data_IF_514660589869
#
_entry.id   IF_514660589869
#
_cell.length_a   1.000
_cell.length_b   1.000
_cell.length_c   1.000
_cell.angle_alpha   90.00
_cell.angle_beta   90.00
_cell.angle_gamma   90.00
#
_symmetry.space_group_name_H-M   'P 1'
#
loop_
_entity.id
_entity.type
_entity.pdbx_description
1 polymer ?
#
# COMPACT_ATOMS: atom_id res chain seq x y z
N UNK A 1 4.03 -3.26 5.77
CA UNK A 1 4.95 -4.35 6.07
C UNK A 1 3.83 -5.72 6.22
N UNK A 2 3.70 -6.56 4.92
CA UNK A 2 2.77 -7.75 4.94
C UNK A 2 3.49 -8.62 5.12
N UNK A 3 2.66 -9.06 6.82
CA UNK A 3 3.16 -10.48 7.11
C UNK A 3 2.55 -11.53 6.07
N UNK A 4 3.30 -12.08 4.96
CA UNK A 4 2.69 -13.58 5.33
C UNK A 4 3.50 -14.48 6.18
N UNK A 5 2.11 -14.91 6.62
CA UNK A 5 2.22 -15.95 7.87
C UNK A 5 1.98 -17.09 6.53
N UNK A 6 2.69 -18.09 6.24
CA UNK A 6 2.52 -19.25 5.88
C UNK A 6 2.27 -20.27 6.84
N UNK A 7 1.22 -20.82 6.88
CA UNK A 7 0.62 -21.87 7.59
C UNK A 7 1.65 -22.90 7.27
N UNK A 8 2.41 -23.49 6.68
CA UNK A 8 2.43 -24.85 6.41
C UNK A 8 2.36 -26.21 7.68
N UNK A 9 0.79 -25.99 7.47
CA UNK A 9 0.63 -27.62 8.28
C UNK A 9 0.16 -28.63 7.29
N UNK A 10 1.32 -29.58 7.93
CA UNK A 10 1.61 -30.56 7.38
C UNK A 10 0.75 -31.70 7.48
N UNK A 11 -0.21 -32.05 6.88
CA UNK A 11 -0.95 -32.95 7.10
C UNK A 11 -1.00 -34.05 5.99
N UNK A 12 -0.28 -35.41 6.56
CA UNK A 12 0.07 -36.78 5.96
C UNK A 12 -1.46 -37.32 5.93
N UNK A 13 -1.54 -37.61 4.58
CA UNK A 13 -3.08 -37.90 4.39
C UNK A 13 -3.20 -38.65 3.01
N UNK A 14 -2.86 -39.61 2.19
CA UNK A 14 -2.24 -40.04 1.10
C UNK A 14 -3.66 -40.47 0.14
N UNK A 15 -4.27 -39.20 -1.15
CA UNK A 15 -4.61 -39.42 -2.05
C UNK A 15 -4.29 -39.02 -2.96
N UNK A 16 -4.58 -39.31 -4.41
CA UNK A 16 -4.31 -39.71 -5.63
C UNK A 16 -3.94 -38.23 -6.50
N UNK A 17 -4.03 -36.99 -5.33
CA UNK A 17 -4.19 -35.76 -6.20
C UNK A 17 -2.47 -35.19 -5.85
N UNK A 18 -1.49 -35.05 -7.22
CA UNK A 18 -0.18 -34.87 -7.40
C UNK A 18 -0.17 -33.41 -7.23
N UNK A 19 1.27 -33.39 -7.05
CA UNK A 19 2.16 -31.84 -6.85
C UNK A 19 1.37 -30.88 -7.95
N UNK A 20 0.78 -30.94 -9.18
CA UNK A 20 0.35 -30.17 -10.37
C UNK A 20 -1.15 -29.80 -9.78
N UNK A 21 -2.00 -30.92 -9.00
CA UNK A 21 -3.23 -30.56 -8.80
C UNK A 21 -3.63 -29.22 -7.49
N UNK A 22 -2.17 -29.25 -6.70
CA UNK A 22 -2.11 -28.45 -5.61
C UNK A 22 -1.78 -26.79 -6.15
N UNK A 23 -1.03 -27.41 -7.25
CA UNK A 23 -0.58 -26.64 -8.04
C UNK A 23 -1.37 -25.06 -8.51
N UNK A 24 -2.46 -26.11 -9.59
CA UNK A 24 -4.01 -25.54 -10.36
C UNK A 24 -4.62 -25.05 -9.48
N UNK A 25 -4.78 -25.38 -8.13
CA UNK A 25 -6.07 -24.97 -7.09
C UNK A 25 -5.16 -23.31 -6.38
N UNK A 26 -4.01 -23.21 -6.46
CA UNK A 26 -3.34 -22.04 -5.82
C UNK A 26 -3.15 -21.22 -6.94
N UNK A 27 -3.17 -21.66 -8.12
CA UNK A 27 -3.36 -20.38 -9.59
C UNK A 27 -4.19 -20.13 -9.83
N UNK A 28 -5.71 -20.90 -9.19
CA UNK A 28 -6.86 -20.81 -9.40
C UNK A 28 -7.25 -19.75 -8.42
N UNK A 29 -7.23 -19.81 -7.20
CA UNK A 29 -7.23 -19.44 -6.07
C UNK A 29 -6.62 -17.56 -6.13
N UNK A 30 -5.60 -18.00 -6.86
CA UNK A 30 -4.64 -16.57 -6.38
C UNK A 30 -5.80 -15.71 -7.87
N UNK A 31 -5.62 -16.56 -8.67
CA UNK A 31 -6.60 -16.10 -10.50
C UNK A 31 -7.83 -14.96 -9.50
N UNK A 32 -8.83 -15.81 -8.69
CA UNK A 32 -10.18 -15.46 -8.90
C UNK A 32 -9.59 -14.50 -7.10
N UNK A 33 -8.89 -14.24 -6.58
CA UNK A 33 -8.30 -13.53 -5.57
C UNK A 33 -7.92 -12.33 -6.09
N UNK A 34 -7.38 -12.18 -7.27
CA UNK A 34 -7.08 -10.65 -7.84
C UNK A 34 -8.45 -10.06 -8.15
N UNK A 35 -8.66 -8.66 -7.44
CA UNK A 35 -9.62 -7.75 -7.48
C UNK A 35 -9.13 -7.40 -9.05
N UNK A 36 -10.45 -7.54 -9.95
CA UNK A 36 -9.88 -7.00 -11.61
C UNK A 36 -9.59 -5.01 -11.23
N UNK A 37 -8.68 -4.75 -12.13
CA UNK A 37 -7.94 -3.76 -12.05
C UNK A 37 -9.41 -2.88 -12.86
N UNK A 38 -9.35 -1.60 -11.98
CA UNK A 38 -10.40 -0.71 -11.46
C UNK A 38 -9.92 0.49 -12.83
N UNK A 39 -10.58 0.83 -13.60
CA UNK A 39 -10.18 2.30 -14.36
C UNK A 39 -10.34 3.37 -13.36
N UNK A 40 -9.51 4.35 -13.91
CA UNK A 40 -9.00 5.74 -12.32
C UNK A 40 -10.73 6.10 -12.51
N UNK A 41 -11.74 6.39 -13.58
CA UNK A 41 -13.27 6.71 -13.31
C UNK A 41 -13.85 5.75 -12.38
N UNK A 42 -13.50 4.57 -12.59
CA UNK A 42 -14.14 3.52 -11.40
C UNK A 42 -13.46 3.63 -10.27
N UNK A 43 -12.82 4.21 -9.95
CA UNK A 43 -11.18 4.22 -8.32
C UNK A 43 -12.58 5.30 -7.95
N UNK A 44 -12.32 6.30 -8.48
CA UNK A 44 -13.64 7.89 -8.30
C UNK A 44 -14.23 7.79 -7.53
N UNK A 45 -15.29 6.77 -8.88
CA UNK A 45 -16.57 6.38 -8.83
C UNK A 45 -16.88 5.89 -7.23
N UNK A 46 -15.97 4.71 -6.87
CA UNK A 46 -15.71 4.06 -5.58
C UNK A 46 -15.51 4.51 -4.73
N UNK A 47 -14.46 5.85 -4.86
CA UNK A 47 -14.27 6.65 -3.52
C UNK A 47 -15.33 7.60 -2.73
N UNK A 48 -15.75 7.96 -3.78
CA UNK A 48 -17.42 8.59 -3.43
C UNK A 48 -18.39 8.03 -3.57
N UNK A 49 -18.85 7.32 -4.03
CA UNK A 49 -20.02 6.20 -3.35
C UNK A 49 -19.99 5.19 -2.54
N UNK A 50 -19.16 4.47 -2.75
CA UNK A 50 -18.91 3.35 -1.64
C UNK A 50 -18.27 3.55 -0.59
N UNK A 51 -17.35 4.56 -0.49
CA UNK A 51 -16.31 5.37 0.88
C UNK A 51 -16.81 6.74 1.19
N UNK A 52 -17.59 6.99 0.58
CA UNK A 52 -18.48 8.69 1.12
C UNK A 52 -17.15 9.69 1.53
N UNK A 53 -16.00 9.44 0.40
CA UNK A 53 -14.81 10.50 -0.10
C UNK A 53 -15.20 11.74 -0.43
N UNK A 54 -15.11 13.07 0.14
CA UNK A 54 -14.90 14.39 -0.41
C UNK A 54 -14.33 14.44 -1.54
N UNK A 55 -14.84 14.72 -2.80
CA UNK A 55 -13.69 14.93 -4.02
C UNK A 55 -14.30 16.22 -4.66
N UNK A 56 -13.84 16.78 -4.53
CA UNK A 56 -13.92 18.98 -4.36
C UNK A 56 -13.52 19.33 -6.38
N UNK A 57 -12.38 18.26 -6.49
CA UNK A 57 -11.84 18.75 -8.21
C UNK A 57 -11.73 16.80 -8.66
N UNK A 58 -12.46 16.60 -9.81
CA UNK A 58 -12.36 15.25 -9.85
C UNK A 58 -11.38 14.84 -11.02
N UNK A 59 -10.97 16.10 -11.64
CA UNK A 59 -9.73 15.83 -12.64
C UNK A 59 -8.29 16.53 -11.78
N UNK A 60 -8.36 17.55 -10.37
CA UNK A 60 -7.24 17.12 -9.58
C UNK A 60 -7.07 16.02 -9.27
N UNK A 61 -8.28 14.81 -8.49
CA UNK A 61 -7.83 13.63 -8.00
C UNK A 61 -7.75 12.60 -8.95
N UNK A 62 -8.40 12.65 -10.16
CA UNK A 62 -7.70 12.00 -11.26
C UNK A 62 -5.77 12.14 -11.71
N UNK A 63 -5.40 12.93 -12.02
CA UNK A 63 -4.08 13.73 -11.29
C UNK A 63 -3.70 13.35 -10.88
N UNK A 64 -3.87 12.98 -9.07
CA UNK A 64 -3.16 12.81 -7.77
C UNK A 64 -3.17 10.96 -7.96
N UNK A 65 -4.32 10.21 -8.63
CA UNK A 65 -3.90 8.77 -8.63
C UNK A 65 -3.75 7.78 -9.66
N UNK A 66 -3.32 9.07 -10.69
CA UNK A 66 -2.25 8.88 -11.84
C UNK A 66 -0.82 9.03 -12.03
N UNK A 67 -0.66 10.02 -10.82
CA UNK A 67 0.82 10.18 -10.28
C UNK A 67 1.28 9.38 -9.53
N UNK A 68 0.21 9.03 -8.25
CA UNK A 68 0.74 8.76 -6.91
C UNK A 68 0.50 7.04 -6.95
N UNK A 69 -0.48 6.89 -7.61
CA UNK A 69 -1.45 5.14 -7.50
C UNK A 69 -2.30 5.36 -6.36
N UNK A 70 -3.13 4.32 -7.04
CA UNK A 70 -4.59 4.58 -5.94
C UNK A 70 -4.04 3.61 -4.49
N UNK A 71 -3.37 2.10 -4.72
CA UNK A 71 -2.76 1.33 -3.38
C UNK A 71 -1.79 2.18 -2.90
N UNK A 72 -1.27 2.94 -3.51
CA UNK A 72 0.26 4.01 -2.89
C UNK A 72 -0.59 5.28 -1.83
N UNK A 73 -1.71 5.78 -2.41
CA UNK A 73 -2.01 6.82 -2.21
C UNK A 73 -3.31 5.84 -0.70
N UNK A 74 -4.29 6.07 -1.00
CA UNK A 74 -5.00 5.37 -0.66
C UNK A 74 -5.03 4.10 0.27
N UNK A 75 -4.77 3.30 -0.42
CA UNK A 75 -3.80 2.15 0.80
C UNK A 75 -2.93 2.02 1.42
N UNK A 76 -2.02 3.06 1.39
CA UNK A 76 -0.99 3.36 2.74
C UNK A 76 -1.77 4.60 4.09
N UNK A 77 -2.81 5.56 2.81
CA UNK A 77 -2.21 6.46 3.97
C UNK A 77 -4.19 6.74 4.69
N UNK A 78 -4.84 6.25 4.17
CA UNK A 78 -6.42 6.11 4.45
C UNK A 78 -6.92 5.65 6.02
N UNK A 79 -5.89 4.87 6.55
CA UNK A 79 -6.63 4.30 7.93
C UNK A 79 -6.58 5.55 9.09
N UNK A 80 -5.94 6.59 9.42
CA UNK A 80 -6.27 7.64 9.82
C UNK A 80 -7.67 8.35 9.48
N UNK A 81 -8.05 8.28 8.94
CA UNK A 81 -9.53 9.16 8.07
C UNK A 81 -10.85 7.77 7.97
N UNK A 82 -10.57 7.08 7.96
CA UNK A 82 -11.88 5.88 7.91
C UNK A 82 -12.42 5.59 9.30
N UNK A 83 -13.62 5.14 9.37
CA UNK A 83 -14.22 4.43 10.99
C UNK A 83 -13.54 2.96 10.67
N UNK A 84 -13.20 2.32 11.97
CA UNK A 84 -12.50 0.87 11.61
C UNK A 84 -14.16 -0.09 11.47
N UNK A 85 -14.58 0.19 11.66
CA UNK A 85 -16.11 -0.29 11.83
C UNK A 85 -16.59 -0.72 10.58
N UNK A 86 -17.28 0.68 10.33
CA UNK A 86 -18.17 0.58 8.61
C UNK A 86 -17.11 0.71 7.68
N UNK A 87 -16.15 0.80 7.78
CA UNK A 87 -15.08 0.98 6.32
C UNK A 87 -15.17 2.00 5.52
N UNK A 88 -15.82 3.18 6.05
CA UNK A 88 -16.70 4.48 5.57
C UNK A 88 -15.54 5.59 6.36
N UNK A 89 -15.15 6.73 4.95
CA UNK A 89 -14.13 7.42 5.67
C UNK A 89 -15.33 8.58 6.81
N UNK A 90 -14.78 9.07 7.80
CA UNK A 90 -14.98 10.10 8.39
C UNK A 90 -15.58 11.16 7.93
N UNK A 91 -16.37 11.89 8.69
CA UNK A 91 -17.35 13.22 7.94
C UNK A 91 -16.39 14.01 7.69
N UNK A 92 -16.27 15.29 6.55
CA UNK A 92 -15.65 16.16 5.97
C UNK A 92 -13.87 15.78 5.77
N UNK A 93 -13.78 14.31 5.41
CA UNK A 93 -13.07 14.01 4.65
C UNK A 93 -12.82 14.20 3.18
N UNK A 94 -11.58 15.27 2.56
CA UNK A 94 -11.37 15.66 1.35
C UNK A 94 -9.82 14.12 0.80
N UNK A 95 -10.08 14.36 -0.63
CA UNK A 95 -8.77 13.70 -1.15
C UNK A 95 -7.38 14.20 -1.23
N UNK A 96 -7.68 15.51 -0.85
CA UNK A 96 -7.07 16.42 -0.38
C UNK A 96 -6.38 16.28 0.75
N UNK A 97 -6.92 16.09 2.24
CA UNK A 97 -6.13 15.53 3.30
C UNK A 97 -5.42 14.30 2.99
N UNK A 98 -5.58 13.30 2.43
CA UNK A 98 -5.40 11.99 2.12
C UNK A 98 -3.63 11.97 1.70
N UNK A 99 -3.84 13.08 0.46
CA UNK A 99 -2.59 13.77 -0.62
C UNK A 99 -1.83 14.72 0.91
N UNK A 100 -2.74 15.00 1.11
CA UNK A 100 -1.64 15.96 2.25
C UNK A 100 -0.79 15.37 3.50
N UNK A 101 -1.23 14.03 3.72
CA UNK A 101 -0.90 12.95 4.81
C UNK A 101 0.68 12.48 4.47
N UNK A 102 0.02 11.70 2.40
CA UNK A 102 0.97 11.57 1.73
C UNK A 102 2.75 12.15 1.44
N UNK A 103 1.86 13.94 0.96
CA UNK A 103 3.09 14.89 0.71
C UNK A 103 4.03 15.17 1.88
N UNK A 104 3.54 14.95 3.08
CA UNK A 104 4.19 15.35 4.71
C UNK A 104 5.14 13.94 4.38
N UNK A 105 4.68 12.94 4.47
CA UNK A 105 5.13 11.47 4.70
C UNK A 105 6.56 11.79 3.79
N UNK A 106 6.30 11.84 2.57
CA UNK A 106 7.33 12.19 1.44
C UNK A 106 8.54 12.99 1.77
N UNK A 107 8.33 14.15 2.41
CA UNK A 107 9.27 15.65 2.46
C UNK A 107 9.97 14.69 4.38
N UNK A 108 9.64 14.04 4.63
CA UNK A 108 10.04 13.72 5.87
C UNK A 108 10.50 12.85 5.79
N UNK A 109 10.05 11.85 5.21
CA UNK A 109 11.64 10.88 4.32
C UNK A 109 12.55 10.84 3.88
N UNK A 110 12.64 12.15 2.49
CA UNK A 110 13.54 12.87 2.08
C UNK A 110 14.59 13.36 2.98
N UNK A 111 13.78 14.02 4.18
CA UNK A 111 14.72 14.34 4.64
C UNK A 111 15.81 13.74 6.04
N UNK A 112 15.11 12.99 6.39
CA UNK A 112 15.41 11.67 7.11
C UNK A 112 16.80 10.62 6.54
N UNK A 113 16.62 10.61 5.01
CA UNK A 113 16.98 10.21 4.40
C UNK A 113 18.25 10.96 4.09
N UNK A 114 18.36 11.86 3.90
CA UNK A 114 19.50 12.87 3.69
C UNK A 114 20.22 12.71 4.91
N UNK A 115 19.82 12.81 5.73
CA UNK A 115 20.75 13.14 7.23
C UNK A 115 21.32 11.41 7.46
N UNK A 116 20.63 10.18 7.26
CA UNK A 116 21.26 8.90 7.30
C UNK A 116 22.37 8.62 6.29
N UNK A 117 22.20 9.24 5.38
CA UNK A 117 23.08 9.13 4.17
C UNK A 117 24.69 10.37 4.73
N UNK A 118 24.41 11.30 5.32
CA UNK A 118 25.64 11.81 5.83
C UNK A 118 26.25 11.21 7.48
N UNK A 119 25.44 10.71 8.65
CA UNK A 119 25.67 9.89 9.18
C UNK A 119 26.78 8.93 8.79
N UNK A 120 26.18 7.72 7.58
CA UNK A 120 26.79 6.60 7.14
C UNK A 120 27.90 7.22 6.69
N UNK A 121 28.23 8.70 5.67
CA UNK A 121 29.37 8.90 5.54
C UNK A 121 30.38 9.40 6.27
N UNK A 122 30.28 9.59 7.66
CA UNK A 122 30.75 9.97 8.78
C UNK A 122 31.39 8.66 9.42
N UNK A 123 30.63 7.75 9.50
CA UNK A 123 31.07 6.61 10.34
C UNK A 123 32.03 6.11 9.20
N UNK A 124 31.78 5.50 8.09
CA UNK A 124 32.61 5.30 7.20
C UNK A 124 33.80 5.74 7.43
N UNK A 125 34.01 6.96 6.75
CA UNK A 125 35.29 8.35 7.48
C UNK A 125 35.68 7.92 8.99
N UNK A 126 35.50 7.66 10.05
CA UNK A 126 35.95 7.18 10.92
C UNK A 126 36.73 5.68 10.93
N UNK A 127 35.79 4.75 10.50
CA UNK A 127 36.59 3.19 10.38
C UNK A 127 37.61 3.25 9.45
N UNK A 128 37.64 3.97 8.52
CA UNK A 128 38.82 3.93 7.82
C UNK A 128 40.25 4.81 8.20
N UNK A 129 39.42 5.59 8.95
CA UNK A 129 40.92 6.41 9.81
C UNK A 129 41.52 5.12 11.18
N UNK A 130 40.63 4.37 11.48
CA UNK A 130 41.18 3.85 12.54
C UNK A 130 41.98 2.60 12.70
N UNK A 131 41.66 2.13 11.22
CA UNK A 131 42.04 0.70 10.61
C UNK A 131 43.62 0.91 10.38
N UNK A 132 44.67 0.47 10.80
CA UNK A 132 46.12 0.15 10.81
C UNK A 132 46.42 -0.24 8.86
#
# INVERSE_FOLDING_TARGET
>A
VIRFQILARTETGGGPEGPLFFSIKYISAVLIMSKPFLSYDQQLDKLINDKKLIIPDQNKAMSILKNVGYFSLIGGYKDPFINPMTRIYKNNVSIDDIYALYYFDQILRELIFKYLCQIERKIRQLISSSLP
#
